data_IF_297007252146
#
_entry.id   IF_297007252146
#
_cell.length_a   1.000
_cell.length_b   1.000
_cell.length_c   1.000
_cell.angle_alpha   90.00
_cell.angle_beta   90.00
_cell.angle_gamma   90.00
#
_symmetry.space_group_name_H-M   'P 1'
#
loop_
_entity.id
_entity.type
_entity.pdbx_description
1 polymer ?
#
# COMPACT_ATOMS: atom_id res chain seq x y z
N UNK A 1 42.55 8.02 -21.13
CA UNK A 1 41.95 6.50 -20.68
C UNK A 1 40.82 6.57 -19.69
N UNK A 2 40.79 7.35 -18.51
CA UNK A 2 39.60 7.30 -17.45
C UNK A 2 38.31 7.69 -18.38
N UNK A 3 37.98 8.53 -18.82
CA UNK A 3 37.20 9.28 -19.24
C UNK A 3 36.33 8.64 -20.86
N UNK A 4 37.12 7.38 -21.47
CA UNK A 4 36.26 6.54 -21.83
C UNK A 4 35.85 5.45 -21.76
N UNK A 5 36.43 4.88 -20.27
CA UNK A 5 35.94 3.55 -19.13
C UNK A 5 34.62 4.33 -18.73
N UNK A 6 34.60 5.72 -18.55
CA UNK A 6 33.35 6.24 -17.80
C UNK A 6 32.24 6.36 -18.74
N UNK A 7 32.45 6.98 -19.88
CA UNK A 7 31.39 6.51 -21.09
C UNK A 7 30.93 5.47 -21.57
N UNK A 8 31.53 4.45 -21.37
CA UNK A 8 30.98 2.94 -21.77
C UNK A 8 30.62 2.06 -20.21
N UNK A 9 30.64 2.63 -19.51
CA UNK A 9 29.84 2.53 -18.33
C UNK A 9 28.40 3.41 -17.84
N UNK A 10 27.97 4.38 -18.79
CA UNK A 10 26.67 5.13 -18.40
C UNK A 10 25.40 4.22 -19.00
N UNK A 11 24.45 4.02 -17.85
CA UNK A 11 23.70 3.01 -18.63
C UNK A 11 22.50 3.73 -19.25
N UNK A 12 22.84 5.12 -20.14
CA UNK A 12 22.23 5.59 -21.51
C UNK A 12 22.89 5.36 -22.59
N UNK A 13 22.40 5.36 -23.42
CA UNK A 13 22.82 6.12 -25.20
C UNK A 13 23.51 7.23 -25.03
N UNK A 14 24.94 7.77 -24.97
CA UNK A 14 25.61 8.40 -25.02
C UNK A 14 26.91 8.66 -26.17
N UNK A 15 27.19 9.87 -26.46
CA UNK A 15 28.22 9.94 -27.54
C UNK A 15 28.48 11.76 -27.25
N UNK A 16 29.95 11.58 -27.49
CA UNK A 16 30.80 13.12 -27.41
C UNK A 16 30.79 13.16 -29.20
N UNK A 17 30.83 14.18 -29.13
CA UNK A 17 30.99 14.79 -30.38
C UNK A 17 31.59 16.23 -30.52
N UNK A 18 33.02 16.49 -31.52
CA UNK A 18 33.51 17.81 -31.69
C UNK A 18 32.67 19.06 -32.01
N UNK A 19 32.79 20.16 -31.58
CA UNK A 19 31.91 20.91 -31.62
C UNK A 19 32.63 21.55 -33.15
N UNK A 20 33.79 21.72 -33.89
CA UNK A 20 33.50 22.58 -34.85
C UNK A 20 33.39 21.37 -35.96
N UNK A 21 33.27 19.71 -36.60
CA UNK A 21 33.13 19.60 -37.28
C UNK A 21 31.76 18.29 -37.23
N UNK A 22 31.45 18.71 -35.84
CA UNK A 22 30.46 17.54 -35.22
C UNK A 22 30.76 16.37 -35.62
N UNK A 23 32.05 15.64 -35.96
CA UNK A 23 32.34 14.28 -35.81
C UNK A 23 32.25 14.17 -34.22
N UNK A 24 31.69 12.44 -34.36
CA UNK A 24 31.67 11.42 -33.22
C UNK A 24 33.26 11.60 -32.80
N UNK A 25 33.76 11.29 -31.67
CA UNK A 25 34.70 10.96 -31.23
C UNK A 25 34.51 9.80 -30.22
N UNK A 26 33.52 9.50 -29.67
CA UNK A 26 33.87 8.37 -28.33
C UNK A 26 31.98 8.26 -28.80
N UNK A 27 31.65 6.66 -28.78
CA UNK A 27 30.23 6.46 -28.41
C UNK A 27 30.14 5.52 -27.47
N UNK A 28 29.10 4.94 -26.99
CA UNK A 28 28.74 3.93 -25.46
C UNK A 28 28.45 2.60 -26.66
N UNK A 29 28.44 1.63 -25.98
CA UNK A 29 27.84 0.25 -26.77
C UNK A 29 26.04 0.63 -27.06
N UNK A 30 25.56 1.25 -25.82
CA UNK A 30 24.03 1.59 -25.77
C UNK A 30 24.08 2.25 -27.40
N UNK A 31 24.86 3.25 -27.46
CA UNK A 31 24.48 4.24 -28.48
C UNK A 31 24.64 3.60 -29.85
N UNK A 32 25.89 2.70 -29.82
CA UNK A 32 26.11 1.89 -31.00
C UNK A 32 24.70 0.91 -31.18
N UNK A 33 24.25 0.54 -30.40
CA UNK A 33 23.31 -0.72 -29.92
C UNK A 33 21.78 0.52 -31.08
N UNK A 34 21.85 1.49 -30.23
CA UNK A 34 20.71 2.46 -30.57
C UNK A 34 21.27 2.57 -31.65
N UNK A 35 21.62 3.32 -32.62
CA UNK A 35 22.12 3.51 -34.03
C UNK A 35 22.24 2.80 -34.98
N UNK A 36 22.26 1.14 -34.82
CA UNK A 36 22.08 0.35 -34.98
C UNK A 36 23.29 -0.03 -35.87
N UNK A 37 24.87 0.52 -35.22
CA UNK A 37 26.02 0.65 -36.22
C UNK A 37 27.55 0.81 -34.80
N UNK A 38 28.01 -0.38 -35.30
CA UNK A 38 29.24 0.09 -34.64
C UNK A 38 30.26 0.93 -34.65
N UNK A 39 30.43 0.97 -35.87
CA UNK A 39 31.51 1.78 -36.56
C UNK A 39 31.14 3.78 -36.71
N UNK A 40 30.30 3.67 -35.68
CA UNK A 40 29.60 5.44 -35.29
C UNK A 40 30.43 6.51 -34.60
N UNK A 41 31.73 5.89 -34.05
CA UNK A 41 32.90 6.49 -34.21
C UNK A 41 33.36 7.47 -34.79
N UNK A 42 34.03 8.53 -35.43
CA UNK A 42 34.72 9.18 -36.68
C UNK A 42 33.74 9.56 -37.60
N UNK A 43 32.35 9.21 -37.42
CA UNK A 43 31.49 9.47 -38.33
C UNK A 43 30.85 10.68 -38.21
N UNK A 44 30.59 11.87 -39.03
CA UNK A 44 29.45 13.21 -38.54
C UNK A 44 28.01 12.92 -37.91
N UNK A 45 27.40 13.79 -37.41
CA UNK A 45 26.08 13.39 -36.78
C UNK A 45 25.24 13.03 -37.79
N UNK A 46 25.48 13.88 -39.17
CA UNK A 46 24.66 13.59 -40.28
C UNK A 46 25.11 12.22 -41.05
N UNK A 47 26.03 11.98 -40.56
CA UNK A 47 26.48 10.83 -41.44
C UNK A 47 26.10 9.78 -40.50
N UNK A 48 25.79 9.32 -39.52
CA UNK A 48 25.36 8.38 -38.89
C UNK A 48 24.16 7.37 -38.87
N UNK A 49 23.09 8.88 -38.97
CA UNK A 49 21.93 8.25 -39.51
C UNK A 49 21.19 8.54 -41.06
N UNK A 50 20.35 7.99 -41.58
CA UNK A 50 19.26 8.64 -42.19
C UNK A 50 19.22 10.01 -41.99
N UNK A 51 19.15 10.91 -43.06
CA UNK A 51 19.06 12.27 -43.38
C UNK A 51 17.66 12.81 -42.70
N UNK A 52 16.33 11.67 -42.66
CA UNK A 52 15.13 11.44 -41.99
C UNK A 52 15.26 11.81 -40.55
N UNK A 53 16.27 10.83 -39.86
CA UNK A 53 16.47 10.72 -38.75
C UNK A 53 16.01 12.08 -37.80
N UNK A 54 15.86 12.13 -36.34
CA UNK A 54 15.42 13.66 -35.60
C UNK A 54 17.21 13.97 -35.61
N UNK A 55 18.04 12.86 -34.65
CA UNK A 55 19.48 13.48 -34.43
C UNK A 55 20.31 13.50 -35.24
N UNK A 56 19.89 13.11 -36.94
CA UNK A 56 20.94 13.30 -37.99
C UNK A 56 20.79 14.94 -38.01
N UNK A 57 20.17 16.21 -37.57
CA UNK A 57 20.10 17.59 -38.08
C UNK A 57 21.03 17.84 -37.31
N UNK A 58 21.99 19.13 -37.71
CA UNK A 58 23.52 19.29 -37.28
C UNK A 58 23.01 20.71 -36.41
N UNK A 59 22.01 21.22 -36.92
CA UNK A 59 21.39 22.65 -36.50
C UNK A 59 21.44 22.66 -34.52
N UNK A 60 20.48 21.34 -33.82
CA UNK A 60 20.40 21.68 -32.81
C UNK A 60 22.13 22.01 -31.87
N UNK A 61 23.28 21.10 -32.24
CA UNK A 61 24.71 20.69 -31.73
C UNK A 61 25.14 21.78 -32.17
N UNK A 62 24.99 22.70 -33.49
CA UNK A 62 25.66 24.06 -33.62
C UNK A 62 25.19 25.36 -33.23
N UNK A 63 24.16 25.41 -32.87
CA UNK A 63 23.47 26.02 -32.07
C UNK A 63 24.08 25.74 -30.34
N UNK A 64 24.10 24.61 -29.76
CA UNK A 64 25.03 24.35 -28.60
C UNK A 64 26.25 25.03 -28.24
N UNK A 65 26.88 24.43 -29.81
CA UNK A 65 28.52 24.83 -29.61
C UNK A 65 28.79 26.03 -29.98
N UNK A 66 27.72 27.23 -30.55
CA UNK A 66 27.77 28.35 -30.35
C UNK A 66 27.77 29.39 -29.37
N UNK A 67 26.74 28.71 -28.76
CA UNK A 67 25.74 29.43 -27.67
C UNK A 67 26.38 29.03 -26.48
N UNK A 68 27.10 27.37 -26.20
CA UNK A 68 27.64 27.42 -24.61
C UNK A 68 26.38 27.06 -24.12
N UNK A 69 24.87 26.98 -24.67
CA UNK A 69 23.87 26.79 -23.62
C UNK A 69 23.57 25.21 -23.94
N UNK A 70 23.08 24.58 -23.03
CA UNK A 70 22.62 22.98 -23.38
C UNK A 70 21.41 23.35 -23.73
N UNK A 71 20.69 21.86 -24.74
CA UNK A 71 19.61 22.02 -25.05
C UNK A 71 19.08 20.46 -25.26
N UNK A 72 18.00 20.69 -24.93
CA UNK A 72 17.29 19.10 -24.99
C UNK A 72 15.86 19.08 -25.37
N UNK A 73 15.33 17.96 -26.26
CA UNK A 73 13.89 18.20 -26.97
C UNK A 73 13.62 16.36 -26.78
N UNK A 74 12.45 16.34 -26.90
CA UNK A 74 12.04 14.98 -26.82
C UNK A 74 11.54 14.30 -28.31
N UNK A 75 12.05 13.34 -28.78
CA UNK A 75 11.95 12.82 -30.09
C UNK A 75 11.13 11.28 -29.92
N UNK A 76 10.84 10.76 -31.03
CA UNK A 76 9.92 9.04 -30.99
C UNK A 76 11.34 8.28 -32.57
N UNK A 77 12.00 7.38 -31.96
CA UNK A 77 12.42 6.67 -32.46
C UNK A 77 11.66 5.25 -32.27
N UNK A 78 11.01 4.79 -33.47
CA UNK A 78 10.88 3.42 -33.49
C UNK A 78 9.45 2.87 -32.60
N UNK A 79 8.63 4.17 -32.40
CA UNK A 79 7.71 4.11 -31.55
C UNK A 79 7.55 4.53 -30.18
N UNK A 80 9.16 4.27 -29.62
CA UNK A 80 9.35 5.09 -28.14
C UNK A 80 9.92 6.38 -28.23
N UNK A 81 9.58 6.69 -27.11
CA UNK A 81 9.73 8.13 -26.99
C UNK A 81 10.74 8.52 -25.91
N UNK A 82 12.04 9.57 -26.74
CA UNK A 82 12.66 9.97 -25.64
C UNK A 82 13.25 10.94 -25.80
N UNK A 83 14.07 11.32 -24.40
CA UNK A 83 14.39 12.54 -24.23
C UNK A 83 15.87 12.68 -24.55
N UNK A 84 16.37 13.69 -25.71
CA UNK A 84 17.47 14.01 -25.76
C UNK A 84 18.16 15.09 -25.34
N UNK A 85 19.48 14.82 -25.63
CA UNK A 85 20.09 16.20 -25.02
C UNK A 85 21.18 16.33 -25.17
N UNK A 86 21.87 17.45 -25.56
CA UNK A 86 23.18 17.61 -25.61
C UNK A 86 23.63 19.02 -24.81
N UNK A 87 25.03 18.88 -24.21
CA UNK A 87 25.22 19.27 -22.95
C UNK A 87 27.03 20.09 -24.02
N UNK A 88 27.15 21.36 -23.48
CA UNK A 88 28.74 21.63 -24.23
C UNK A 88 29.72 21.09 -23.18
N UNK A 89 30.72 20.94 -23.32
CA UNK A 89 31.80 20.78 -22.91
C UNK A 89 32.79 21.32 -23.01
N UNK A 90 33.68 21.99 -22.37
CA UNK A 90 34.61 22.74 -22.60
C UNK A 90 36.12 22.66 -22.25
N UNK A 91 36.77 23.11 -23.14
CA UNK A 91 38.65 22.60 -23.17
C UNK A 91 39.12 24.24 -22.06
N UNK A 92 40.15 23.59 -21.94
CA UNK A 92 40.99 24.84 -21.13
C UNK A 92 40.88 26.44 -21.56
N UNK A 93 40.57 26.47 -23.27
CA UNK A 93 40.32 28.05 -23.38
C UNK A 93 38.98 28.46 -23.34
N UNK A 94 38.08 28.30 -22.30
CA UNK A 94 36.34 28.83 -22.20
C UNK A 94 35.74 28.43 -23.19
N UNK A 95 36.03 28.35 -24.61
CA UNK A 95 35.58 27.90 -25.92
C UNK A 95 34.92 26.60 -25.62
N UNK A 96 33.75 26.25 -26.38
CA UNK A 96 33.09 25.09 -26.55
C UNK A 96 33.74 24.16 -27.61
N UNK A 97 34.37 23.34 -26.96
CA UNK A 97 35.53 22.35 -27.83
C UNK A 97 34.90 20.92 -28.11
N UNK A 98 33.81 20.46 -26.97
CA UNK A 98 33.18 19.14 -27.36
C UNK A 98 31.77 19.18 -27.13
N UNK A 99 30.64 18.73 -27.49
CA UNK A 99 29.07 18.21 -27.66
C UNK A 99 29.33 16.98 -26.77
N UNK A 100 28.77 16.78 -25.43
CA UNK A 100 28.66 15.52 -24.56
C UNK A 100 26.66 15.42 -25.30
N UNK A 101 26.24 14.25 -25.70
CA UNK A 101 24.70 14.07 -26.16
C UNK A 101 24.15 12.53 -25.68
N UNK A 102 23.34 12.01 -25.36
CA UNK A 102 22.38 11.28 -25.16
C UNK A 102 21.21 11.51 -24.71
N UNK A 103 20.65 10.05 -24.82
CA UNK A 103 19.20 9.55 -24.91
C UNK A 103 18.94 9.04 -23.80
N UNK A 104 17.57 9.54 -23.11
CA UNK A 104 16.91 8.79 -22.23
C UNK A 104 15.61 8.43 -22.59
N UNK A 105 15.39 7.18 -22.09
CA UNK A 105 14.07 6.20 -22.83
C UNK A 105 13.02 6.93 -21.79
N UNK A 106 11.79 7.78 -22.40
CA UNK A 106 11.12 7.61 -21.42
C UNK A 106 10.22 6.55 -21.13
N UNK A 107 9.75 5.92 -20.09
CA UNK A 107 9.11 4.58 -20.41
C UNK A 107 7.42 5.17 -20.71
N UNK A 108 7.17 3.90 -21.75
CA UNK A 108 5.94 4.04 -22.30
C UNK A 108 5.19 4.24 -21.40
N UNK A 109 4.45 5.37 -21.29
CA UNK A 109 3.08 5.90 -20.88
C UNK A 109 3.15 5.01 -19.58
N UNK A 110 3.28 5.40 -18.25
CA UNK A 110 2.52 4.91 -17.33
C UNK A 110 2.63 6.32 -16.28
N UNK A 111 3.26 7.32 -16.74
CA UNK A 111 3.65 8.93 -16.10
C UNK A 111 1.88 9.04 -15.61
N UNK A 112 0.63 9.07 -16.47
CA UNK A 112 -0.69 9.26 -16.20
C UNK A 112 -1.11 8.25 -15.04
N UNK A 113 -1.26 7.17 -15.37
CA UNK A 113 -1.59 6.05 -14.87
C UNK A 113 -0.50 5.81 -12.90
N UNK A 114 0.80 6.45 -13.22
CA UNK A 114 1.40 6.65 -12.06
C UNK A 114 1.04 7.95 -11.02
N UNK A 115 1.12 9.23 -11.53
CA UNK A 115 0.42 10.01 -11.25
C UNK A 115 -0.89 10.11 -10.63
N UNK A 116 -1.87 8.90 -10.56
CA UNK A 116 -3.25 8.89 -11.23
C UNK A 116 -3.29 8.08 -9.97
N UNK A 117 -2.61 6.94 -9.74
CA UNK A 117 -2.58 6.25 -8.58
C UNK A 117 -1.72 7.04 -7.28
N UNK A 118 -0.58 7.97 -7.57
CA UNK A 118 -0.20 8.53 -6.77
C UNK A 118 -1.03 9.87 -5.87
N UNK A 119 -1.72 10.32 -6.50
CA UNK A 119 -2.88 11.04 -6.54
C UNK A 119 -4.45 10.06 -5.03
N UNK A 120 -4.62 9.18 -5.90
CA UNK A 120 -5.39 8.45 -4.84
C UNK A 120 -5.13 7.66 -3.75
N UNK A 121 -3.97 7.54 -3.84
CA UNK A 121 -2.78 7.25 -2.60
C UNK A 121 -2.50 7.88 -1.80
N UNK A 122 -2.30 9.36 -1.83
CA UNK A 122 -2.18 10.46 -1.54
C UNK A 122 -3.76 11.11 -0.72
N UNK A 123 -5.02 11.52 -1.65
CA UNK A 123 -6.09 11.29 -1.29
C UNK A 123 -6.35 10.53 -0.09
N UNK A 124 -6.38 9.06 -0.25
CA UNK A 124 -6.78 8.02 0.88
C UNK A 124 -5.88 8.42 2.19
N UNK A 125 -4.84 8.68 2.01
CA UNK A 125 -3.90 8.91 3.19
C UNK A 125 -4.23 10.44 3.72
N UNK A 126 -4.44 11.50 3.11
CA UNK A 126 -5.30 12.48 3.67
C UNK A 126 -6.59 12.62 4.49
N UNK A 127 -7.76 11.39 3.56
CA UNK A 127 -9.16 11.16 4.27
C UNK A 127 -8.84 10.27 5.70
N UNK A 128 -7.79 9.33 5.73
CA UNK A 128 -7.06 8.70 6.95
C UNK A 128 -7.03 9.80 8.11
N UNK A 129 -6.35 10.64 7.98
CA UNK A 129 -5.84 11.78 8.63
C UNK A 129 -7.10 12.64 9.18
N UNK A 130 -7.93 13.09 8.40
CA UNK A 130 -9.24 13.45 8.53
C UNK A 130 -9.51 12.84 9.88
N UNK A 131 -10.47 11.81 8.98
CA UNK A 131 -11.05 10.21 9.86
C UNK A 131 -10.52 10.48 11.15
N UNK A 132 -9.59 9.90 11.26
CA UNK A 132 -8.36 9.80 12.71
C UNK A 132 -8.35 11.01 13.44
N UNK A 133 -8.29 12.39 13.00
CA UNK A 133 -8.60 13.33 13.87
C UNK A 133 -9.70 13.34 14.18
N UNK A 134 -10.55 12.93 13.31
CA UNK A 134 -11.99 13.21 14.22
C UNK A 134 -12.45 12.36 15.51
N UNK A 135 -12.13 10.93 15.23
CA UNK A 135 -12.16 9.96 15.82
C UNK A 135 -11.38 9.82 17.13
N UNK A 136 -9.84 10.58 16.84
CA UNK A 136 -9.80 11.05 17.98
C UNK A 136 -10.05 11.83 19.22
N UNK A 137 -11.10 13.07 18.37
CA UNK A 137 -11.01 14.21 19.18
C UNK A 137 -12.31 13.77 20.04
N UNK A 138 -13.27 13.22 19.07
CA UNK A 138 -14.64 12.66 20.15
C UNK A 138 -14.26 12.29 22.07
N UNK A 139 -13.20 11.05 21.84
CA UNK A 139 -13.37 10.46 23.05
C UNK A 139 -11.96 11.40 23.90
N UNK A 140 -11.60 11.94 23.05
CA UNK A 140 -10.87 13.22 24.19
C UNK A 140 -11.24 14.31 24.53
N UNK A 141 -12.86 14.90 23.79
CA UNK A 141 -13.42 15.83 24.61
C UNK A 141 -14.53 15.19 26.34
N UNK A 142 -14.82 13.71 25.36
CA UNK A 142 -15.52 13.13 26.84
C UNK A 142 -14.04 13.13 28.22
N UNK A 143 -12.78 12.33 27.77
CA UNK A 143 -12.49 12.21 28.94
C UNK A 143 -11.79 13.87 29.67
N UNK A 144 -11.76 15.03 28.62
CA UNK A 144 -11.43 16.58 28.92
C UNK A 144 -12.30 16.51 30.20
N UNK A 145 -13.94 16.61 29.62
CA UNK A 145 -15.34 17.19 30.12
C UNK A 145 -15.28 16.63 31.05
N UNK A 146 -14.97 15.14 31.48
CA UNK A 146 -14.89 14.42 33.04
C UNK A 146 -14.00 14.37 33.88
N UNK A 147 -12.85 14.87 33.44
CA UNK A 147 -11.72 15.02 34.18
C UNK A 147 -12.12 16.28 34.97
N UNK A 148 -12.20 17.43 34.07
CA UNK A 148 -12.68 18.96 34.48
C UNK A 148 -13.56 18.62 35.33
N UNK A 149 -14.70 18.22 35.28
CA UNK A 149 -15.80 18.02 36.15
C UNK A 149 -15.51 17.55 37.73
N UNK A 150 -14.47 16.19 38.08
CA UNK A 150 -13.64 16.04 38.99
C UNK A 150 -12.60 16.98 40.06
N UNK A 151 -11.96 17.36 38.63
CA UNK A 151 -11.03 18.48 39.27
C UNK A 151 -11.29 19.89 39.65
N UNK A 152 -13.04 20.33 39.60
CA UNK A 152 -13.67 21.37 40.09
C UNK A 152 -14.26 20.83 41.42
N UNK A 153 -14.67 19.50 41.82
CA UNK A 153 -14.89 19.07 43.14
C UNK A 153 -16.00 19.41 42.98
N UNK A 154 -17.23 18.83 44.08
CA UNK A 154 -18.54 18.73 44.72
C UNK A 154 -19.44 17.71 43.78
N UNK A 155 -18.80 16.82 43.23
CA UNK A 155 -19.80 15.54 42.69
C UNK A 155 -19.52 14.89 44.16
N UNK A 156 -21.27 14.26 44.16
CA UNK A 156 -21.24 12.99 44.72
C UNK A 156 -20.20 11.58 44.58
N UNK A 157 -20.42 10.93 45.53
CA UNK A 157 -19.66 9.55 45.20
C UNK A 157 -19.56 9.01 43.92
N UNK A 158 -21.45 8.71 43.65
CA UNK A 158 -21.97 8.15 42.34
C UNK A 158 -21.52 8.59 41.26
N UNK A 159 -21.26 9.98 41.35
CA UNK A 159 -21.17 10.78 40.45
C UNK A 159 -19.47 10.61 40.06
N UNK A 160 -18.87 10.80 41.00
CA UNK A 160 -17.60 10.77 40.77
C UNK A 160 -17.18 9.35 40.14
N UNK A 161 -17.53 7.91 40.81
CA UNK A 161 -17.59 6.30 40.03
C UNK A 161 -17.97 6.72 38.58
N UNK A 162 -19.33 7.16 38.41
CA UNK A 162 -19.51 7.53 36.95
C UNK A 162 -18.73 8.31 35.93
N UNK A 163 -17.60 9.67 36.29
CA UNK A 163 -16.78 10.05 35.65
C UNK A 163 -15.60 9.08 35.34
N UNK A 164 -14.97 8.30 36.50
CA UNK A 164 -14.02 7.63 36.36
C UNK A 164 -14.50 6.37 35.63
N UNK A 165 -15.42 6.06 35.26
CA UNK A 165 -16.01 4.49 34.16
C UNK A 165 -15.61 5.42 33.31
N UNK A 166 -16.30 6.73 32.86
CA UNK A 166 -16.38 7.22 31.43
C UNK A 166 -15.56 7.51 31.04
N UNK A 167 -14.33 7.74 32.02
CA UNK A 167 -12.44 8.06 31.21
C UNK A 167 -12.17 6.64 31.32
N UNK A 168 -12.04 5.92 31.63
CA UNK A 168 -11.39 4.32 31.35
C UNK A 168 -11.83 4.08 30.23
N UNK A 169 -13.32 3.96 29.93
CA UNK A 169 -13.98 3.63 29.04
C UNK A 169 -13.34 4.11 27.46
N UNK A 170 -13.23 5.62 27.53
CA UNK A 170 -12.76 6.31 26.47
C UNK A 170 -11.45 5.93 26.36
N UNK A 171 -10.90 6.20 27.30
CA UNK A 171 -9.14 6.07 27.59
C UNK A 171 -8.91 4.18 26.37
N UNK A 172 -9.56 3.83 26.83
CA UNK A 172 -9.50 2.30 26.26
C UNK A 172 -9.97 2.54 24.42
N UNK A 173 -11.10 2.98 24.65
CA UNK A 173 -11.19 3.20 22.74
C UNK A 173 -10.43 3.88 22.38
N UNK A 174 -9.92 5.03 23.25
CA UNK A 174 -8.70 5.33 22.40
C UNK A 174 -7.35 5.25 21.86
N UNK A 175 -7.30 4.35 23.27
CA UNK A 175 -5.66 3.34 23.11
C UNK A 175 -6.24 2.26 21.99
N UNK A 176 -7.23 1.71 21.51
CA UNK A 176 -7.62 0.77 19.95
C UNK A 176 -7.49 1.47 18.77
N UNK A 177 -8.17 2.82 18.82
CA UNK A 177 -7.74 4.15 17.39
C UNK A 177 -6.46 4.06 17.18
N UNK A 178 -5.76 3.73 18.26
CA UNK A 178 -4.20 4.57 18.18
C UNK A 178 -3.31 2.77 17.38
N UNK A 179 -3.77 2.12 17.99
CA UNK A 179 -3.21 0.45 17.62
C UNK A 179 -3.91 0.67 16.34
N UNK A 180 -5.06 0.40 15.73
CA UNK A 180 -5.48 0.69 14.48
C UNK A 180 -4.77 1.24 13.55
N UNK A 181 -4.40 2.50 13.95
CA UNK A 181 -3.70 3.19 13.25
C UNK A 181 -2.40 3.07 12.55
N UNK A 182 -1.69 2.23 13.63
CA UNK A 182 -0.01 1.64 13.55
C UNK A 182 -0.21 0.76 13.39
N UNK A 183 -1.19 -0.35 13.30
CA UNK A 183 -1.09 -1.57 11.76
C UNK A 183 -1.36 -1.63 10.85
N UNK A 184 -2.24 -0.39 10.32
CA UNK A 184 -2.12 0.32 9.35
C UNK A 184 -1.18 0.89 7.99
N UNK A 185 -0.26 1.63 9.07
CA UNK A 185 0.88 2.11 9.02
C UNK A 185 2.48 0.66 8.78
N UNK A 186 2.62 0.06 9.99
CA UNK A 186 3.00 -1.32 9.47
C UNK A 186 2.87 -1.95 8.59
N UNK A 187 1.40 -2.17 7.67
CA UNK A 187 1.49 -3.18 7.10
C UNK A 187 1.49 -2.43 5.73
N UNK A 188 1.37 -1.08 5.38
CA UNK A 188 1.46 -0.60 4.72
C UNK A 188 3.63 -0.61 4.26
N UNK A 189 3.88 -0.16 5.06
CA UNK A 189 5.54 -0.70 4.91
C UNK A 189 6.06 -1.92 4.83
N UNK A 190 5.71 -3.03 5.47
CA UNK A 190 6.36 -4.45 4.96
C UNK A 190 6.17 -4.46 3.59
N UNK A 191 4.26 -4.12 3.11
CA UNK A 191 4.06 -4.98 1.63
C UNK A 191 3.77 -6.16 1.56
N UNK A 192 3.75 -6.89 0.59
CA UNK A 192 3.11 -7.79 0.34
C UNK A 192 4.55 -9.20 0.31
N UNK A 193 5.81 -8.41 0.83
CA UNK A 193 6.46 -8.90 0.70
C UNK A 193 6.47 -9.82 2.84
N UNK A 194 5.85 -10.57 3.03
CA UNK A 194 5.49 -11.24 4.28
C UNK A 194 6.30 -12.05 4.56
N UNK A 195 6.95 -12.43 5.34
CA UNK A 195 8.51 -13.09 5.64
C UNK A 195 7.17 -14.41 6.31
N UNK A 196 7.84 -15.82 5.86
CA UNK A 196 6.21 -16.85 6.40
C UNK A 196 7.12 -18.05 6.33
N UNK A 197 6.30 -18.21 7.99
CA UNK A 197 6.72 -19.89 7.90
C UNK A 197 5.59 -20.91 7.69
N UNK A 198 5.87 -22.06 8.59
CA UNK A 198 5.00 -23.35 8.40
C UNK A 198 4.38 -22.65 9.96
N UNK A 199 3.15 -23.00 9.55
CA UNK A 199 1.87 -22.69 11.04
C UNK A 199 1.27 -23.71 10.65
N UNK A 200 0.50 -24.42 12.07
CA UNK A 200 -0.76 -24.93 11.83
C UNK A 200 -1.99 -24.19 12.23
N UNK A 201 -3.11 -23.66 11.59
CA UNK A 201 -3.95 -23.24 11.93
C UNK A 201 -5.10 -23.67 13.18
N UNK A 202 -5.05 -24.93 13.43
CA UNK A 202 -5.52 -25.26 14.77
C UNK A 202 -4.92 -25.02 15.87
N UNK A 203 -3.50 -24.98 15.97
CA UNK A 203 -2.31 -24.59 17.31
C UNK A 203 -2.33 -23.25 17.16
N UNK A 204 -2.87 -22.33 16.31
CA UNK A 204 -3.15 -20.79 16.08
C UNK A 204 -4.51 -20.76 16.72
N UNK A 205 -5.71 -20.90 16.55
CA UNK A 205 -6.96 -20.46 16.73
C UNK A 205 -7.17 -20.91 18.07
N UNK A 206 -6.65 -22.24 18.43
CA UNK A 206 -7.27 -22.65 20.03
C UNK A 206 -7.07 -21.48 20.95
N UNK A 207 -5.97 -20.92 21.10
CA UNK A 207 -5.49 -20.24 22.36
C UNK A 207 -6.69 -18.97 21.97
N UNK A 208 -6.72 -18.43 20.70
CA UNK A 208 -7.50 -17.06 20.46
C UNK A 208 -8.85 -17.10 21.03
N UNK A 209 -9.77 -18.36 20.62
CA UNK A 209 -10.87 -19.00 20.64
C UNK A 209 -11.42 -18.55 22.40
N UNK A 210 -10.25 -19.34 23.29
CA UNK A 210 -10.43 -19.55 24.59
C UNK A 210 -10.21 -18.51 25.41
N UNK A 211 -9.33 -17.84 24.97
CA UNK A 211 -9.47 -16.36 25.02
C UNK A 211 -10.91 -15.62 25.08
N UNK A 212 -11.31 -15.66 24.21
CA UNK A 212 -12.63 -14.92 23.72
C UNK A 212 -13.66 -15.26 24.60
N UNK A 213 -13.77 -16.82 24.77
CA UNK A 213 -14.50 -17.68 25.76
C UNK A 213 -14.25 -17.15 27.11
N UNK A 214 -13.16 -17.13 27.49
CA UNK A 214 -12.82 -16.24 29.05
C UNK A 214 -13.12 -15.05 29.30
N UNK A 215 -13.34 -14.21 28.31
CA UNK A 215 -13.14 -12.65 28.15
C UNK A 215 -14.86 -12.44 28.09
N UNK A 216 -15.44 -13.65 27.59
CA UNK A 216 -17.30 -13.61 27.25
C UNK A 216 -18.05 -14.23 27.91
N UNK A 217 -18.16 -14.90 29.29
CA UNK A 217 -18.35 -15.84 29.53
C UNK A 217 -20.29 -15.99 29.27
N UNK A 218 -20.70 -15.10 28.78
CA UNK A 218 -22.51 -14.73 28.94
C UNK A 218 -22.63 -14.98 26.99
N UNK A 219 -21.35 -15.29 26.80
CA UNK A 219 -21.53 -15.59 24.98
C UNK A 219 -21.36 -17.13 24.62
N UNK A 220 -22.35 -17.11 24.23
CA UNK A 220 -22.24 -18.24 23.57
C UNK A 220 -21.02 -18.32 22.36
N UNK A 221 -20.14 -18.89 22.13
CA UNK A 221 -18.90 -19.27 20.94
C UNK A 221 -18.63 -20.36 21.17
N UNK A 222 -19.43 -21.22 20.20
CA UNK A 222 -19.32 -22.56 19.96
C UNK A 222 -17.67 -23.21 19.10
N UNK A 223 -16.42 -23.66 19.07
CA UNK A 223 -15.64 -23.58 18.05
C UNK A 223 -15.76 -25.08 18.10
N UNK A 224 -15.51 -25.52 16.39
CA UNK A 224 -15.94 -26.85 16.14
C UNK A 224 -14.58 -26.99 15.07
N UNK A 225 -13.68 -28.09 15.00
CA UNK A 225 -12.86 -28.47 14.25
C UNK A 225 -13.03 -29.83 13.50
N UNK A 226 -13.17 -29.72 11.93
CA UNK A 226 -13.39 -30.77 11.05
C UNK A 226 -12.28 -31.20 10.68
N UNK A 227 -11.14 -30.81 11.40
CA UNK A 227 -9.77 -31.58 11.10
C UNK A 227 -8.76 -31.39 12.02
N UNK A 228 -7.68 -32.34 12.03
CA UNK A 228 -6.74 -32.45 13.24
C UNK A 228 -5.63 -31.36 13.39
N UNK A 229 -5.35 -31.11 11.94
CA UNK A 229 -4.49 -29.93 11.42
C UNK A 229 -4.11 -29.32 10.10
N UNK A 230 -4.07 -28.25 10.37
CA UNK A 230 -4.34 -27.65 8.95
C UNK A 230 -3.24 -26.76 8.75
N UNK A 231 -1.99 -26.92 8.76
CA UNK A 231 -1.04 -26.29 7.60
C UNK A 231 -1.11 -25.48 6.86
N UNK A 232 -0.43 -24.76 6.86
CA UNK A 232 -0.61 -23.11 5.78
C UNK A 232 0.98 -22.76 5.91
N UNK A 233 1.52 -21.69 5.19
CA UNK A 233 2.66 -21.13 4.76
C UNK A 233 2.33 -19.45 5.43
N UNK A 234 2.42 -18.95 6.35
CA UNK A 234 2.08 -17.53 6.94
C UNK A 234 2.97 -16.93 7.84
N UNK A 235 2.63 -15.47 7.63
CA UNK A 235 3.47 -15.03 9.31
C UNK A 235 2.83 -15.18 10.11
N UNK A 236 2.67 -15.73 11.52
CA UNK A 236 1.72 -16.51 12.70
C UNK A 236 1.22 -14.92 13.44
N UNK A 237 2.20 -13.43 13.30
CA UNK A 237 1.39 -12.28 14.44
C UNK A 237 0.14 -11.75 12.94
N UNK A 238 0.53 -11.73 11.61
CA UNK A 238 -0.64 -11.22 10.91
C UNK A 238 -1.48 -12.25 10.73
N UNK A 239 -1.59 -13.50 11.01
CA UNK A 239 -2.32 -14.32 11.05
C UNK A 239 -3.42 -14.23 12.14
N UNK A 240 -2.86 -14.41 13.19
CA UNK A 240 -3.19 -13.97 14.52
C UNK A 240 -4.23 -12.66 14.46
N UNK A 241 -3.73 -11.65 14.20
CA UNK A 241 -4.48 -10.62 13.87
C UNK A 241 -5.89 -10.73 13.46
N UNK A 242 -5.58 -11.17 11.85
CA UNK A 242 -6.96 -11.60 11.14
C UNK A 242 -7.78 -12.32 11.56
N UNK A 243 -7.11 -13.35 12.60
CA UNK A 243 -8.41 -14.60 12.96
C UNK A 243 -8.82 -13.63 14.40
N UNK A 244 -8.03 -12.37 14.99
CA UNK A 244 -8.61 -11.78 16.02
C UNK A 244 -9.64 -11.12 15.89
N UNK A 245 -9.10 -9.68 14.42
CA UNK A 245 -10.07 -8.92 13.99
C UNK A 245 -11.49 -9.50 13.71
N UNK A 246 -11.60 -10.64 13.33
CA UNK A 246 -13.04 -11.61 12.37
C UNK A 246 -13.94 -12.05 14.18
N UNK A 247 -12.68 -12.63 15.12
CA UNK A 247 -13.71 -12.51 16.19
C UNK A 247 -14.37 -11.46 17.06
N UNK A 248 -13.70 -10.66 16.91
CA UNK A 248 -13.56 -8.89 17.37
C UNK A 248 -15.48 -8.12 16.82
N UNK A 249 -15.24 -8.25 15.33
CA UNK A 249 -16.29 -8.27 14.89
C UNK A 249 -17.59 -8.51 14.81
N UNK A 250 -17.33 -10.27 15.42
CA UNK A 250 -18.33 -10.87 15.84
C UNK A 250 -19.06 -10.89 17.23
N UNK A 251 -18.05 -10.20 17.93
CA UNK A 251 -18.61 -10.26 19.11
C UNK A 251 -18.93 -8.15 19.41
N UNK A 252 -18.22 -7.54 18.65
CA UNK A 252 -19.02 -6.08 18.58
C UNK A 252 -20.18 -5.64 18.11
N UNK A 253 -20.75 -6.73 16.73
CA UNK A 253 -21.55 -6.24 16.00
C UNK A 253 -22.98 -6.96 16.21
N UNK A 254 -23.09 -7.12 17.53
CA UNK A 254 -24.68 -8.28 17.75
C UNK A 254 -25.24 -6.84 18.98
N UNK A 255 -26.50 -7.36 18.97
CA UNK A 255 -27.64 -6.36 19.22
C UNK A 255 -27.72 -6.46 21.02
N UNK A 256 -26.88 -7.57 21.73
CA UNK A 256 -26.76 -7.66 23.00
C UNK A 256 -25.60 -8.06 23.56
N UNK A 257 -25.27 -8.41 25.01
CA UNK A 257 -24.52 -9.13 25.31
C UNK A 257 -24.25 -10.59 25.64
N UNK A 258 -25.31 -11.10 25.14
CA UNK A 258 -25.64 -12.88 24.85
C UNK A 258 -26.06 -12.65 23.41
N UNK A 259 -25.49 -13.77 22.87
CA UNK A 259 -25.96 -14.24 21.53
C UNK A 259 -24.53 -15.20 20.92
N UNK A 260 -25.18 -16.17 20.05
CA UNK A 260 -24.05 -17.03 19.58
C UNK A 260 -23.28 -17.13 18.55
N UNK A 261 -22.00 -17.03 18.57
CA UNK A 261 -20.39 -16.95 17.29
C UNK A 261 -20.21 -18.49 17.38
N UNK A 262 -19.98 -18.96 15.89
CA UNK A 262 -19.57 -19.85 15.60
C UNK A 262 -18.19 -20.37 15.10
N UNK A 263 -17.24 -20.58 15.37
CA UNK A 263 -15.98 -20.69 14.63
C UNK A 263 -15.41 -22.20 14.39
N UNK A 264 -15.59 -22.06 12.56
CA UNK A 264 -15.08 -23.11 12.19
C UNK A 264 -14.17 -23.17 11.33
N UNK A 265 -13.09 -25.00 11.60
CA UNK A 265 -12.13 -24.44 10.88
C UNK A 265 -12.64 -26.05 9.75
N UNK A 266 -12.28 -26.25 8.74
CA UNK A 266 -12.89 -27.18 7.73
C UNK A 266 -11.72 -27.16 6.46
N UNK A 267 -12.04 -28.33 5.93
CA UNK A 267 -11.16 -27.96 4.50
C UNK A 267 -12.36 -27.03 3.45
N UNK A 268 -11.81 -26.62 2.48
CA UNK A 268 -12.57 -26.06 1.47
C UNK A 268 -12.19 -25.97 0.10
N UNK A 269 -11.87 -27.42 -0.87
CA UNK A 269 -11.28 -27.43 -1.97
C UNK A 269 -9.71 -27.53 -1.91
N UNK A 270 -8.80 -26.69 -2.29
CA UNK A 270 -7.48 -26.67 -2.03
C UNK A 270 -7.02 -25.46 -1.20
N UNK A 271 -7.90 -25.01 0.16
CA UNK A 271 -7.79 -23.71 0.65
C UNK A 271 -8.48 -25.22 2.04
N UNK A 272 -7.63 -24.58 3.34
CA UNK A 272 -8.74 -24.04 4.64
C UNK A 272 -9.12 -23.26 4.54
N UNK A 273 -10.46 -23.49 5.43
CA UNK A 273 -11.62 -22.46 5.37
C UNK A 273 -11.71 -22.01 6.70
N UNK A 274 -11.45 -21.04 7.57
CA UNK A 274 -11.72 -20.55 8.86
C UNK A 274 -13.23 -19.44 8.64
N UNK A 275 -14.08 -19.88 8.89
CA UNK A 275 -15.88 -19.57 9.36
C UNK A 275 -16.00 -18.91 10.91
N UNK A 276 -16.33 -17.76 10.66
CA UNK A 276 -16.58 -17.09 11.91
C UNK A 276 -17.83 -16.25 11.54
N UNK A 277 -18.81 -17.10 12.31
CA UNK A 277 -20.41 -16.89 12.23
C UNK A 277 -20.81 -15.83 13.17
N UNK A 278 -21.28 -15.18 12.78
CA UNK A 278 -22.28 -14.18 14.13
C UNK A 278 -24.48 -14.45 13.94
N UNK A 279 -24.34 -14.13 15.03
CA UNK A 279 -26.20 -13.77 15.44
C UNK A 279 -26.66 -11.98 15.24
N UNK A 280 -25.53 -11.27 15.04
CA UNK A 280 -25.71 -9.98 14.68
C UNK A 280 -26.48 -9.25 14.02
N UNK A 281 -25.69 -8.24 14.03
CA UNK A 281 -27.05 -7.28 12.86
C UNK A 281 -26.99 -8.05 11.20
N UNK A 282 -26.17 -8.62 10.59
CA UNK A 282 -26.18 -8.94 9.80
C UNK A 282 -25.94 -7.82 9.12
N UNK A 283 -25.55 -7.98 7.25
CA UNK A 283 -25.69 -6.98 6.78
C UNK A 283 -26.28 -6.63 5.30
N UNK A 284 -26.87 -5.67 4.96
CA UNK A 284 -27.15 -5.70 3.30
C UNK A 284 -26.50 -5.99 2.36
N UNK A 285 -26.60 -7.06 1.30
CA UNK A 285 -26.29 -7.63 0.17
C UNK A 285 -25.41 -6.34 -0.55
N UNK A 286 -26.28 -5.47 -0.87
CA UNK A 286 -25.87 -3.91 -1.51
C UNK A 286 -24.36 -3.58 -0.85
N UNK A 287 -24.40 -3.85 0.64
CA UNK A 287 -23.29 -2.68 1.23
C UNK A 287 -21.95 -3.55 1.47
N UNK A 288 -22.01 -4.98 1.44
CA UNK A 288 -21.46 -6.03 1.68
C UNK A 288 -19.58 -5.90 1.10
N UNK A 289 -19.90 -5.84 -0.60
CA UNK A 289 -18.96 -5.37 -1.01
C UNK A 289 -17.82 -4.04 -0.91
N UNK A 290 -18.61 -3.40 0.04
CA UNK A 290 -17.70 -2.05 0.96
C UNK A 290 -17.02 -2.31 2.21
N UNK A 291 -17.75 -3.83 2.13
CA UNK A 291 -17.15 -4.06 4.21
C UNK A 291 -15.13 -3.97 4.24
N UNK A 292 -14.84 -4.21 3.09
CA UNK A 292 -13.26 -4.49 2.95
C UNK A 292 -12.61 -3.62 2.72
N UNK A 293 -13.24 -1.93 2.38
CA UNK A 293 -12.68 -1.24 1.88
C UNK A 293 -12.17 -0.24 3.34
N UNK A 294 -10.58 0.14 3.21
CA UNK A 294 -9.99 0.78 4.03
C UNK A 294 -10.90 1.83 4.58
N UNK A 295 -11.56 2.12 5.50
CA UNK A 295 -12.07 2.78 6.58
C UNK A 295 -13.92 2.94 6.27
N UNK A 296 -14.23 1.58 5.55
CA UNK A 296 -15.56 1.64 5.38
C UNK A 296 -15.87 1.01 6.68
N UNK A 297 -17.52 1.71 7.05
CA UNK A 297 -18.10 1.57 8.00
C UNK A 297 -19.43 1.72 7.29
N UNK A 298 -20.27 0.98 7.48
CA UNK A 298 -21.93 0.54 7.24
C UNK A 298 -22.44 0.54 8.49
N UNK A 299 -23.30 2.07 8.53
CA UNK A 299 -23.45 2.74 10.28
C UNK A 299 -25.32 2.56 9.40
N UNK A 300 -26.11 1.62 10.88
CA UNK A 300 -27.36 2.07 10.62
C UNK A 300 -27.58 1.95 12.09
N UNK A 301 -29.17 2.44 12.09
CA UNK A 301 -29.63 3.25 13.30
C UNK A 301 -29.10 2.22 14.47
N UNK A 302 -29.28 0.71 14.18
CA UNK A 302 -29.00 -0.38 15.30
C UNK A 302 -27.63 0.07 15.88
N UNK A 303 -26.38 0.28 14.77
CA UNK A 303 -24.72 0.21 15.36
C UNK A 303 -24.39 1.36 15.69
N UNK A 304 -24.94 2.45 14.99
CA UNK A 304 -23.93 3.96 15.47
C UNK A 304 -23.30 3.90 16.24
N UNK A 305 -23.98 3.64 17.45
CA UNK A 305 -23.30 3.58 18.62
C UNK A 305 -21.78 2.92 18.81
N UNK A 306 -21.84 1.94 17.56
CA UNK A 306 -20.31 1.28 18.05
C UNK A 306 -19.30 1.87 17.10
N UNK A 307 -18.43 2.08 17.74
CA UNK A 307 -17.23 3.00 17.06
C UNK A 307 -15.71 1.91 16.68
N UNK A 308 -15.38 2.52 15.58
CA UNK A 308 -13.98 1.70 15.15
C UNK A 308 -13.77 2.60 13.71
N UNK A 309 -12.84 2.52 13.26
CA UNK A 309 -12.30 3.24 12.25
C UNK A 309 -12.38 2.56 10.77
N UNK A 310 -13.27 1.47 10.96
CA UNK A 310 -13.56 0.35 9.38
C UNK A 310 -12.48 -0.07 9.04
N UNK A 311 -11.38 -0.62 9.65
CA UNK A 311 -9.56 -0.98 9.67
C UNK A 311 -9.88 -2.61 9.77
N UNK A 312 -10.49 -2.90 10.90
CA UNK A 312 -10.56 -4.62 10.57
C UNK A 312 -10.54 -5.67 9.43
N UNK A 313 -11.72 -5.65 9.00
CA UNK A 313 -12.01 -6.31 7.77
C UNK A 313 -10.78 -5.95 6.31
N UNK A 314 -10.57 -4.97 6.74
CA UNK A 314 -9.47 -4.17 5.20
C UNK A 314 -8.38 -5.03 5.90
N UNK A 315 -7.77 -5.08 6.69
CA UNK A 315 -6.51 -5.85 7.20
C UNK A 315 -7.12 -7.66 7.41
N UNK A 316 -7.83 -8.08 7.70
CA UNK A 316 -8.54 -9.43 7.33
C UNK A 316 -8.23 -9.46 5.88
N UNK A 317 -8.87 -9.04 4.64
CA UNK A 317 -8.40 -8.94 3.71
C UNK A 317 -7.23 -8.86 2.40
N UNK A 318 -6.53 -7.89 3.06
CA UNK A 318 -5.19 -7.65 2.84
C UNK A 318 -4.06 -8.79 3.27
N UNK A 319 -4.06 -9.42 4.41
CA UNK A 319 -3.50 -10.33 5.12
C UNK A 319 -4.09 -11.55 4.22
N UNK A 320 -5.05 -11.59 3.90
CA UNK A 320 -5.40 -13.12 3.40
C UNK A 320 -4.84 -13.02 1.94
N UNK A 321 -4.83 -11.72 1.49
CA UNK A 321 -4.36 -11.56 0.12
C UNK A 321 -2.45 -11.99 0.06
N UNK A 322 -2.22 -11.46 1.21
CA UNK A 322 -0.63 -11.81 1.22
C UNK A 322 -0.59 -13.23 1.06
N UNK A 323 -1.14 -14.16 2.11
CA UNK A 323 -1.15 -15.38 2.36
C UNK A 323 -1.47 -15.91 0.88
N UNK A 324 -1.81 -15.59 0.15
CA UNK A 324 -2.67 -15.89 -1.09
C UNK A 324 -4.13 -16.74 -1.25
N UNK A 325 -4.44 -16.46 -0.32
CA UNK A 325 -5.94 -16.39 0.33
C UNK A 325 -6.75 -15.66 -0.58
N UNK A 326 -8.01 -15.72 0.58
CA UNK A 326 -9.56 -14.56 0.23
C UNK A 326 -9.97 -14.65 1.66
N UNK A 327 -11.14 -13.67 1.71
CA UNK A 327 -11.86 -13.55 2.58
C UNK A 327 -13.71 -13.35 1.95
N UNK A 328 -13.99 -14.37 2.27
CA UNK A 328 -15.66 -13.96 1.67
C UNK A 328 -16.58 -13.73 3.04
N UNK A 329 -17.74 -13.33 2.40
CA UNK A 329 -18.87 -12.74 3.32
C UNK A 329 -20.66 -13.38 2.80
N UNK A 330 -21.41 -13.96 3.67
CA UNK A 330 -22.67 -14.01 3.48
C UNK A 330 -23.27 -13.52 4.60
N UNK A 331 -24.24 -12.76 4.94
CA UNK A 331 -24.41 -11.90 5.42
C UNK A 331 -25.92 -11.37 5.43
N UNK A 332 -27.20 -11.33 6.46
CA UNK A 332 -28.43 -10.80 5.73
C UNK A 332 -28.48 -10.05 7.21
N UNK A 333 -29.26 -8.72 7.51
CA UNK A 333 -30.38 -7.84 8.10
C UNK A 333 -30.42 -8.37 8.82
N UNK A 334 -30.59 -8.73 10.54
CA UNK A 334 -31.40 -9.15 11.14
C UNK A 334 -31.17 -10.88 11.77
N UNK A 335 -30.44 -11.54 10.49
CA UNK A 335 -29.76 -12.72 10.47
C UNK A 335 -28.62 -12.93 11.49
N UNK A 336 -27.65 -12.65 10.62
CA UNK A 336 -26.06 -12.18 11.17
C UNK A 336 -25.50 -12.35 9.63
N UNK A 337 -24.12 -12.40 10.26
CA UNK A 337 -22.97 -12.74 9.26
C UNK A 337 -22.52 -13.95 9.61
N UNK A 338 -21.31 -14.14 8.78
CA UNK A 338 -20.34 -15.54 8.55
C UNK A 338 -19.08 -14.73 7.69
N UNK A 339 -18.49 -14.83 8.15
CA UNK A 339 -17.13 -14.63 7.24
C UNK A 339 -16.00 -15.29 6.89
N UNK A 340 -15.20 -16.18 6.17
CA UNK A 340 -15.22 -17.39 6.16
C UNK A 340 -13.60 -16.82 5.27
N UNK A 341 -12.71 -16.77 5.91
CA UNK A 341 -11.07 -16.68 5.60
C UNK A 341 -10.00 -17.59 5.02
N UNK A 342 -10.34 -18.02 4.32
CA UNK A 342 -10.07 -18.99 3.14
C UNK A 342 -7.73 -18.58 2.83
N UNK A 343 -7.15 -19.67 3.13
CA UNK A 343 -6.04 -19.74 2.95
C UNK A 343 -5.09 -20.82 2.10
N UNK A 344 -4.40 -20.96 1.14
CA UNK A 344 -4.01 -22.11 0.72
C UNK A 344 -3.14 -23.24 1.67
N UNK A 345 -4.20 -24.37 0.77
CA UNK A 345 -2.98 -25.84 1.81
C UNK A 345 -1.62 -25.90 1.42
N UNK A 346 -0.89 -26.26 2.55
CA UNK A 346 0.78 -26.75 2.51
C UNK A 346 0.63 -28.35 1.49
#
# INVERSE_FOLDING_TARGET
MPAIELLQAMPIPVAVVHAGDLRALAVNELMAQFLHRADAAGLTISGMLPPAHPLSDPRPYRAVASSGTPAASTIVVDGQTWDWFIRPLRGEGRSVEYLFTGLVAQPAAPLETDVARLRETNAAKTEFLNLAAHELRTPLSVILGYSSMLAQGGLSPEHQKLAGLRIFEKTRQLSRLIMDMSLVGRFDELGPSIATERIDLVELLEPIVKDQQRRFPDLAIDFRLDVLAAPVRGNPYWLHLAIRELLDNAIRFRPGPTGRIDVTLAEADRNWSLGVFDDGFGVDPQAQGQLFKRFARIETEENRHLVGMGIGLYLVQEVARAHGGRVLVDSRPGVGSEFRFELPRM
#
